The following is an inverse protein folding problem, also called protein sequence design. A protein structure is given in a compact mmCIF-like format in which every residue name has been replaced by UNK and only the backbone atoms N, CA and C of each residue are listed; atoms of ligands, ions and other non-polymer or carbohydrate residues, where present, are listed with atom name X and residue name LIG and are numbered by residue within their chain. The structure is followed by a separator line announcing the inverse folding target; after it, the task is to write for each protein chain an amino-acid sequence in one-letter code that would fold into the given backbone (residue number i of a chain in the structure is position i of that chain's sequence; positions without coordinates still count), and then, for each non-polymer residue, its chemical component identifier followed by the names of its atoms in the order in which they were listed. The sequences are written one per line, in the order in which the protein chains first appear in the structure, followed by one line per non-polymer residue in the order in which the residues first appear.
data_IF_992218405809
#
_entry.id   IF_992218405809
#
_cell.length_a   1.000
_cell.length_b   1.000
_cell.length_c   1.000
_cell.angle_alpha   90.00
_cell.angle_beta   90.00
_cell.angle_gamma   90.00
#
_symmetry.space_group_name_H-M   'P 1'
#
loop_
_entity.id
_entity.type
_entity.pdbx_description
1 polymer ?
#
# COMPACT_ATOMS: atom_id res chain seq x y z
N UNK A 1 23.48 19.46 4.66
CA UNK A 1 21.95 19.66 3.89
C UNK A 1 22.76 18.70 2.14
N UNK A 2 21.91 18.12 2.12
CA UNK A 2 21.25 16.94 0.90
C UNK A 2 21.31 15.67 1.16
N UNK A 3 20.09 15.02 1.48
CA UNK A 3 19.32 13.71 1.15
C UNK A 3 18.51 13.77 0.91
N UNK A 4 18.32 14.25 -0.53
CA UNK A 4 17.04 13.89 -1.59
C UNK A 4 17.90 12.87 -2.27
N UNK A 5 17.83 11.83 -2.41
CA UNK A 5 17.86 10.73 -3.51
C UNK A 5 16.93 9.46 -3.02
N UNK A 6 15.91 9.18 -2.57
CA UNK A 6 15.20 7.77 -2.17
C UNK A 6 13.18 7.94 -3.19
N UNK A 7 12.93 8.36 -4.14
CA UNK A 7 11.27 8.02 -4.50
C UNK A 7 11.13 8.26 -5.63
N UNK A 8 12.35 8.18 -6.68
CA UNK A 8 11.87 8.68 -8.07
C UNK A 8 11.00 7.45 -9.25
N UNK A 9 10.92 5.90 -8.22
CA UNK A 9 10.46 4.93 -9.01
C UNK A 9 9.48 4.38 -8.45
N UNK A 10 7.89 5.03 -8.46
CA UNK A 10 7.11 4.35 -7.82
C UNK A 10 5.67 4.35 -9.48
N UNK A 11 5.97 3.50 -10.26
CA UNK A 11 5.24 3.38 -11.45
C UNK A 11 4.28 2.19 -11.47
N UNK A 12 3.66 1.83 -10.01
CA UNK A 12 2.75 0.78 -9.77
C UNK A 12 1.47 0.80 -9.96
N UNK A 13 0.75 0.26 -11.45
CA UNK A 13 0.04 0.21 -11.63
C UNK A 13 -0.65 -1.29 -10.79
N UNK A 14 -2.38 -1.06 -10.36
CA UNK A 14 -2.31 -1.59 -9.07
C UNK A 14 -3.86 -2.23 -10.38
N UNK A 15 -3.72 -3.59 -11.03
CA UNK A 15 -4.76 -4.03 -11.52
C UNK A 15 -5.17 -5.34 -11.20
N UNK A 16 -6.38 -5.31 -10.40
CA UNK A 16 -7.14 -6.57 -9.89
C UNK A 16 -7.39 -7.41 -11.00
N UNK A 17 -6.87 -8.98 -10.25
CA UNK A 17 -7.40 -9.82 -11.15
C UNK A 17 -8.84 -10.08 -10.69
N UNK A 18 -9.24 -10.55 -12.30
CA UNK A 18 -10.62 -10.76 -12.33
C UNK A 18 -11.50 -11.53 -12.25
N UNK A 19 -12.37 -12.15 -10.93
CA UNK A 19 -13.05 -13.12 -11.06
C UNK A 19 -13.59 -14.13 -12.08
N UNK A 20 -13.69 -15.26 -11.96
CA UNK A 20 -14.29 -16.08 -13.28
C UNK A 20 -15.58 -16.10 -12.84
N UNK A 21 -16.63 -15.54 -13.91
CA UNK A 21 -17.98 -16.31 -13.74
C UNK A 21 -19.20 -15.29 -13.70
N UNK A 22 -18.72 -13.54 -14.62
CA UNK A 22 -20.31 -13.66 -15.09
C UNK A 22 -19.88 -12.74 -16.80
N UNK A 23 -21.09 -13.75 -17.40
CA UNK A 23 -21.71 -13.53 -18.86
C UNK A 23 -22.51 -12.43 -18.80
N UNK A 24 -22.02 -10.82 -18.79
CA UNK A 24 -22.86 -9.83 -18.49
C UNK A 24 -21.55 -8.94 -19.43
N UNK A 25 -22.44 -8.65 -20.28
CA UNK A 25 -21.56 -7.93 -21.37
C UNK A 25 -21.28 -6.08 -20.64
N UNK A 26 -20.20 -6.28 -19.56
CA UNK A 26 -19.82 -5.11 -18.82
C UNK A 26 -19.44 -4.29 -19.94
N UNK A 27 -20.09 -2.76 -19.94
CA UNK A 27 -19.35 -1.88 -20.57
C UNK A 27 -18.49 -0.84 -19.53
N UNK A 28 -17.09 -2.06 -19.48
CA UNK A 28 -16.10 -1.47 -18.57
C UNK A 28 -15.47 0.31 -18.99
N UNK A 29 -16.35 1.73 -18.53
CA UNK A 29 -15.55 3.03 -18.89
C UNK A 29 -14.44 2.78 -18.44
N UNK A 30 -13.17 2.51 -18.84
CA UNK A 30 -11.81 2.47 -18.43
C UNK A 30 -11.32 3.69 -19.18
N UNK A 31 -11.99 4.54 -19.95
CA UNK A 31 -11.51 4.74 -21.06
C UNK A 31 -10.97 6.66 -20.46
N UNK A 32 -10.97 6.86 -19.72
CA UNK A 32 -10.88 8.20 -19.29
C UNK A 32 -9.81 8.17 -18.08
N UNK A 33 -8.92 7.65 -17.65
CA UNK A 33 -7.70 7.96 -16.31
C UNK A 33 -6.84 7.09 -17.27
N UNK A 34 -5.54 7.77 -17.41
CA UNK A 34 -3.93 7.52 -16.85
C UNK A 34 -4.03 6.83 -15.75
N UNK A 35 -3.58 5.80 -15.62
CA UNK A 35 -2.70 4.75 -14.40
C UNK A 35 -1.83 5.59 -13.88
N UNK A 36 -1.51 6.75 -14.23
CA UNK A 36 -0.01 7.56 -13.17
C UNK A 36 -1.05 8.68 -12.53
N UNK A 37 -1.82 9.01 -12.79
CA UNK A 37 -3.00 10.75 -11.96
C UNK A 37 -3.84 10.30 -11.00
N UNK A 38 -3.97 8.45 -11.07
CA UNK A 38 -5.20 7.84 -10.33
C UNK A 38 -5.05 6.60 -9.50
N UNK A 39 -5.83 6.50 -8.76
CA UNK A 39 -5.81 5.33 -7.88
C UNK A 39 -6.95 4.58 -8.40
N UNK A 40 -7.33 3.54 -8.72
CA UNK A 40 -9.05 3.20 -9.28
C UNK A 40 -8.48 1.94 -8.46
N UNK A 41 -10.06 1.63 -7.75
CA UNK A 41 -10.26 0.27 -7.29
C UNK A 41 -11.58 0.06 -7.00
N UNK A 42 -11.86 -1.18 -6.75
CA UNK A 42 -13.75 -1.70 -7.05
C UNK A 42 -13.92 -0.81 -8.01
N UNK A 43 -15.20 -1.54 -8.96
CA UNK A 43 -15.69 -1.34 -9.89
C UNK A 43 -16.32 0.51 -9.91
N UNK A 44 -15.75 0.86 -10.69
CA UNK A 44 -16.10 2.35 -10.84
C UNK A 44 -15.74 3.81 -9.80
N UNK A 45 -14.65 3.27 -8.95
CA UNK A 45 -14.10 4.34 -8.07
C UNK A 45 -12.46 4.66 -8.60
N UNK A 46 -12.50 6.07 -8.64
CA UNK A 46 -11.22 6.07 -9.10
C UNK A 46 -11.26 7.81 -7.92
N UNK A 47 -9.44 7.94 -7.29
CA UNK A 47 -8.85 9.12 -6.67
C UNK A 47 -7.98 9.86 -7.43
N UNK A 48 -7.90 10.83 -6.87
CA UNK A 48 -6.25 11.45 -6.97
C UNK A 48 -5.47 11.11 -6.63
N UNK A 49 -4.07 10.51 -7.53
CA UNK A 49 -2.75 10.79 -6.92
C UNK A 49 -1.99 12.21 -6.73
N UNK A 50 -2.22 13.07 -7.20
CA UNK A 50 -1.98 14.48 -7.05
C UNK A 50 -3.30 15.60 -7.20
N UNK A 51 -3.53 16.01 -6.29
CA UNK A 51 -4.56 17.07 -5.98
C UNK A 51 -4.12 18.48 -7.07
N UNK A 52 -3.16 18.81 -6.87
CA UNK A 52 -2.20 19.96 -7.42
C UNK A 52 -2.47 19.83 -8.47
N UNK A 53 -2.52 18.62 -9.36
CA UNK A 53 -2.85 19.03 -11.17
C UNK A 53 -3.74 18.88 -11.71
N UNK A 54 -4.81 19.05 -10.25
CA UNK A 54 -5.94 19.04 -10.98
C UNK A 54 -6.62 20.65 -10.36
N UNK A 55 -5.81 21.78 -9.91
CA UNK A 55 -6.40 22.65 -9.20
C UNK A 55 -6.99 22.47 -7.89
N UNK A 56 -7.15 21.39 -7.28
CA UNK A 56 -7.48 21.51 -5.93
C UNK A 56 -6.52 22.15 -4.81
N UNK A 57 -7.41 22.54 -3.64
CA UNK A 57 -6.31 22.98 -2.96
C UNK A 57 -5.60 22.12 -2.06
N UNK A 58 -4.45 22.45 -1.24
CA UNK A 58 -4.36 21.66 0.20
C UNK A 58 -5.21 21.48 1.12
N UNK A 59 -6.28 22.37 1.30
CA UNK A 59 -7.31 21.94 2.23
C UNK A 59 -8.58 20.91 1.36
N UNK A 60 -8.64 20.79 0.57
CA UNK A 60 -9.27 19.27 -0.24
C UNK A 60 -8.70 18.49 0.21
N UNK A 61 -7.02 17.79 0.29
CA UNK A 61 -6.57 16.99 0.95
C UNK A 61 -5.76 17.19 1.97
N UNK A 62 -6.78 17.47 2.84
CA UNK A 62 -6.12 17.35 4.22
C UNK A 62 -5.34 15.90 4.53
N UNK A 63 -4.18 15.94 5.26
CA UNK A 63 -3.32 15.24 6.21
C UNK A 63 -3.67 14.66 7.37
N UNK A 64 -4.43 13.71 7.65
CA UNK A 64 -5.26 12.72 8.84
C UNK A 64 -4.25 12.15 10.24
N UNK A 65 -3.18 12.39 9.89
CA UNK A 65 -2.27 12.57 10.56
C UNK A 65 -1.51 10.50 10.29
N UNK A 66 -0.77 10.01 11.43
CA UNK A 66 -0.22 8.53 10.75
C UNK A 66 -0.05 8.12 9.78
N UNK A 67 0.46 8.74 8.67
CA UNK A 67 0.89 8.60 7.18
C UNK A 67 -0.37 8.41 6.60
N UNK A 68 -1.52 9.11 7.13
CA UNK A 68 -2.70 8.84 6.22
C UNK A 68 -3.41 10.46 5.40
N UNK A 69 -3.64 10.47 4.46
CA UNK A 69 -4.68 11.77 3.75
C UNK A 69 -5.76 11.13 3.28
N UNK A 70 -6.28 12.27 3.01
CA UNK A 70 -7.95 12.68 2.48
C UNK A 70 -7.81 12.50 0.74
N UNK A 71 -7.81 11.70 0.27
CA UNK A 71 -7.98 11.65 -1.28
C UNK A 71 -9.55 12.47 -1.77
N UNK A 72 -9.45 13.19 -2.86
CA UNK A 72 -10.77 13.63 -3.83
C UNK A 72 -10.94 12.53 -4.90
N UNK A 73 -11.78 11.95 -5.16
CA UNK A 73 -12.11 11.34 -6.25
C UNK A 73 -13.57 11.19 -6.62
N UNK A 74 -13.95 9.65 -7.38
CA UNK A 74 -15.23 9.75 -8.30
C UNK A 74 -15.85 8.71 -7.82
N UNK A 75 -16.87 8.45 -7.91
CA UNK A 75 -17.55 7.34 -8.51
C UNK A 75 -18.67 7.29 -9.49
N UNK A 76 -18.26 6.11 -10.53
CA UNK A 76 -19.05 6.36 -11.85
C UNK A 76 -19.87 5.21 -12.35
N UNK A 77 -21.11 4.94 -12.85
CA UNK A 77 -21.77 4.16 -12.87
C UNK A 77 -22.60 4.04 -14.11
N UNK A 78 -23.12 2.97 -14.85
CA UNK A 78 -23.84 3.11 -16.25
C UNK A 78 -25.34 2.67 -15.92
N UNK A 79 -26.56 3.43 -15.40
CA UNK A 79 -27.52 2.66 -15.53
C UNK A 79 -28.32 3.15 -16.87
N UNK A 80 -29.14 1.72 -16.70
CA UNK A 80 -30.33 2.30 -18.24
C UNK A 80 -31.80 2.66 -17.53
N UNK A 81 -32.11 3.76 -18.17
CA UNK A 81 -33.18 4.48 -17.67
C UNK A 81 -34.29 4.45 -18.83
N UNK A 82 -35.45 4.61 -18.55
CA UNK A 82 -36.95 4.73 -20.05
C UNK A 82 -36.36 5.77 -20.39
N UNK A 83 -36.30 5.65 -21.72
CA UNK A 83 -36.49 7.11 -22.54
C UNK A 83 -37.60 7.52 -23.09
N UNK A 84 -37.32 8.96 -23.27
CA UNK A 84 -38.66 9.47 -24.15
C UNK A 84 -39.56 8.88 -24.72
N UNK A 85 -39.84 7.66 -25.17
CA UNK A 85 -40.69 7.16 -25.61
C UNK A 85 -40.90 5.83 -25.21
N UNK A 86 -41.10 5.80 -23.81
CA UNK A 86 -41.45 4.70 -23.03
C UNK A 86 -40.90 3.66 -22.88
N UNK A 87 -41.11 2.47 -21.91
CA UNK A 87 -40.92 1.31 -21.86
C UNK A 87 -40.14 0.66 -23.04
N UNK A 88 -40.18 0.68 -24.38
CA UNK A 88 -39.46 0.26 -25.22
C UNK A 88 -38.25 0.33 -25.86
N UNK A 89 -37.53 1.68 -25.10
CA UNK A 89 -36.10 2.32 -25.20
C UNK A 89 -35.53 2.71 -23.85
N UNK A 90 -34.59 2.18 -23.84
CA UNK A 90 -33.51 2.08 -22.84
C UNK A 90 -32.12 3.52 -22.88
N UNK A 91 -32.57 4.46 -22.47
CA UNK A 91 -31.21 4.93 -22.73
C UNK A 91 -30.65 4.87 -21.52
N UNK A 92 -28.92 4.87 -21.66
CA UNK A 92 -27.88 4.78 -20.75
C UNK A 92 -27.06 6.17 -20.36
N UNK A 93 -27.90 5.75 -18.72
CA UNK A 93 -27.53 7.22 -17.86
C UNK A 93 -26.30 7.01 -17.31
N UNK A 94 -25.58 7.64 -17.47
CA UNK A 94 -23.87 7.87 -16.75
C UNK A 94 -24.36 8.59 -15.09
N UNK A 95 -23.98 8.23 -14.00
CA UNK A 95 -24.20 8.62 -13.04
C UNK A 95 -22.64 8.97 -12.25
N UNK A 96 -22.17 10.08 -12.04
CA UNK A 96 -21.07 10.64 -11.51
C UNK A 96 -20.97 10.93 -10.02
N UNK A 97 -20.96 10.46 -9.20
CA UNK A 97 -20.93 11.20 -7.63
C UNK A 97 -18.95 11.40 -7.45
N UNK A 98 -19.33 12.66 -6.73
CA UNK A 98 -17.77 12.93 -5.94
C UNK A 98 -17.61 11.68 -4.84
N UNK A 99 -16.53 11.53 -4.23
CA UNK A 99 -16.18 10.96 -3.65
C UNK A 99 -14.71 11.42 -2.68
N UNK A 100 -14.90 11.43 -1.33
CA UNK A 100 -13.41 11.60 -0.48
C UNK A 100 -13.16 10.08 0.33
N UNK A 101 -12.07 9.90 0.61
CA UNK A 101 -11.75 8.64 1.17
C UNK A 101 -10.14 8.86 1.49
N UNK A 102 -9.74 8.26 2.74
CA UNK A 102 -8.84 8.25 3.17
C UNK A 102 -7.80 7.02 2.64
N UNK A 103 -6.67 7.71 2.94
CA UNK A 103 -5.41 7.05 2.04
C UNK A 103 -4.48 6.86 2.84
N UNK A 104 -3.81 5.54 2.49
CA UNK A 104 -2.26 5.91 3.26
C UNK A 104 -0.76 6.93 2.43
N UNK A 105 -0.14 7.41 2.74
CA UNK A 105 1.21 7.84 2.60
C UNK A 105 2.03 6.88 1.76
N UNK A 106 2.30 7.53 0.47
CA UNK A 106 3.58 6.08 -0.01
C UNK A 106 4.93 6.64 0.11
N UNK A 107 5.00 5.95 1.42
CA UNK A 107 6.39 6.68 2.23
C UNK A 107 6.93 5.14 2.76
N UNK A 108 8.48 4.96 3.07
CA UNK A 108 9.01 4.01 3.46
C UNK A 108 8.43 3.37 5.20
N UNK A 109 8.42 2.14 5.23
CA UNK A 109 7.60 1.93 6.34
C UNK A 109 7.89 2.51 7.50
N UNK A 110 9.19 2.41 7.80
CA UNK A 110 10.23 2.71 9.34
C UNK A 110 9.87 4.49 9.30
N UNK A 111 9.05 5.11 8.36
CA UNK A 111 8.94 6.74 8.52
C UNK A 111 7.70 6.19 9.10
N UNK A 112 6.71 5.71 8.56
CA UNK A 112 5.62 5.57 9.01
C UNK A 112 5.12 4.81 10.58
N UNK A 113 6.05 4.33 10.66
CA UNK A 113 5.87 3.77 12.17
C UNK A 113 6.72 4.64 12.98
N UNK A 114 7.70 5.31 12.91
CA UNK A 114 8.07 6.47 13.71
C UNK A 114 6.77 7.36 13.66
N UNK A 115 6.04 7.75 12.27
CA UNK A 115 4.71 8.87 12.79
C UNK A 115 3.47 8.41 13.77
N UNK A 116 3.22 7.01 13.72
CA UNK A 116 2.77 5.87 14.61
C UNK A 116 3.21 6.02 16.20
N UNK A 117 4.35 5.78 16.78
CA UNK A 117 5.08 5.12 17.83
C UNK A 117 5.84 6.17 18.37
N UNK A 118 6.52 7.02 17.58
CA UNK A 118 7.82 7.80 18.17
C UNK A 118 8.83 7.05 18.69
N UNK A 119 9.10 6.19 18.17
CA UNK A 119 10.14 5.89 19.08
C UNK A 119 11.92 5.61 18.18
N UNK A 120 12.90 5.51 18.99
CA UNK A 120 13.65 5.64 18.83
C UNK A 120 14.73 4.50 18.75
N UNK A 121 15.53 4.37 17.38
CA UNK A 121 16.67 3.54 16.70
C UNK A 121 16.92 2.48 17.50
N UNK A 122 17.34 3.04 18.82
CA UNK A 122 18.55 2.00 19.51
C UNK A 122 17.66 1.38 20.91
N UNK A 123 16.46 1.48 21.04
CA UNK A 123 15.09 0.50 21.69
C UNK A 123 14.60 -0.30 21.20
N UNK A 124 14.76 -1.64 22.29
CA UNK A 124 13.63 -2.51 21.61
C UNK A 124 12.01 -1.95 22.01
N UNK A 125 11.09 -1.91 20.88
CA UNK A 125 9.41 -1.53 21.23
C UNK A 125 9.00 -1.95 22.33
N UNK A 126 8.17 -1.64 23.02
CA UNK A 126 7.32 -1.94 24.17
C UNK A 126 6.04 -2.90 23.69
N UNK A 127 5.79 -3.70 24.23
CA UNK A 127 4.93 -4.60 23.43
C UNK A 127 3.66 -3.50 23.31
N UNK A 128 3.56 -2.58 24.22
CA UNK A 128 1.82 -1.68 23.37
C UNK A 128 2.47 -0.99 22.48
N UNK A 129 3.23 -0.58 22.21
CA UNK A 129 3.84 -0.02 20.68
C UNK A 129 3.73 -0.87 19.66
N UNK A 130 4.12 -2.22 19.92
CA UNK A 130 4.38 -2.84 18.65
C UNK A 130 2.81 -3.53 18.34
N UNK A 131 2.07 -3.71 19.36
CA UNK A 131 0.33 -4.44 19.22
C UNK A 131 -0.04 -2.87 18.66
N UNK A 132 -0.36 -1.33 18.60
CA UNK A 132 -0.44 -0.17 18.03
C UNK A 132 0.24 -0.33 16.43
N UNK A 133 1.32 -0.48 16.47
CA UNK A 133 1.46 -0.84 14.81
C UNK A 133 0.87 -1.99 14.40
N UNK A 134 1.12 -3.25 15.12
CA UNK A 134 0.14 -4.51 14.64
C UNK A 134 -1.25 -3.93 13.96
N UNK A 135 -1.87 -3.09 15.04
CA UNK A 135 -3.50 -2.58 14.70
C UNK A 135 -3.62 -1.76 13.42
N UNK A 136 -1.97 -0.59 13.30
CA UNK A 136 -2.76 0.53 12.30
C UNK A 136 -1.98 -0.48 11.44
N UNK A 137 -1.03 -1.41 10.87
CA UNK A 137 -0.10 -1.33 9.52
C UNK A 137 -1.19 -2.85 9.47
N UNK A 138 -1.82 -3.62 9.45
CA UNK A 138 -2.17 -4.88 9.30
C UNK A 138 -3.12 -4.56 7.99
N UNK A 139 -3.06 -5.07 6.83
CA UNK A 139 -3.58 -4.95 5.21
C UNK A 139 -3.36 -4.18 4.94
N UNK A 140 -2.38 -3.46 5.64
CA UNK A 140 -1.41 -2.19 4.51
C UNK A 140 -0.87 -3.15 4.07
N UNK A 141 -0.46 -3.00 2.82
CA UNK A 141 0.51 -3.25 1.26
C UNK A 141 1.44 -2.49 1.51
N UNK A 142 2.24 -3.53 1.03
CA UNK A 142 3.88 -2.93 0.65
C UNK A 142 4.37 -3.31 -0.03
N UNK A 143 4.98 -2.49 -0.20
CA UNK A 143 6.26 -3.02 -1.89
C UNK A 143 7.65 -3.16 -1.30
N UNK A 144 8.06 -4.45 -1.71
CA UNK A 144 9.59 -4.17 -1.65
C UNK A 144 10.67 -3.94 -2.33
N UNK A 145 11.69 -3.06 -1.92
CA UNK A 145 12.59 -2.19 -2.64
C UNK A 145 14.27 -3.21 -2.89
N UNK A 146 14.27 -3.89 -1.94
CA UNK A 146 15.39 -4.83 -2.21
C UNK A 146 15.76 -5.47 -3.20
N UNK A 147 14.66 -6.03 -4.00
CA UNK A 147 15.07 -6.96 -5.32
C UNK A 147 14.61 -6.26 -6.57
N UNK A 148 15.07 -6.58 -7.48
CA UNK A 148 15.05 -6.12 -8.57
C UNK A 148 13.56 -6.09 -9.49
N UNK A 149 13.01 -6.98 -8.97
CA UNK A 149 11.46 -7.08 -9.23
C UNK A 149 10.95 -6.67 -7.63
N UNK A 150 9.92 -5.42 -7.75
CA UNK A 150 9.52 -5.11 -6.54
C UNK A 150 7.84 -6.26 -6.58
N UNK A 151 7.64 -6.51 -5.52
CA UNK A 151 6.40 -7.29 -5.17
C UNK A 151 5.74 -6.81 -4.33
N UNK A 152 4.48 -6.57 -4.39
CA UNK A 152 3.31 -5.96 -3.93
C UNK A 152 2.97 -6.97 -2.62
N UNK A 153 2.35 -7.07 -1.11
CA UNK A 153 2.08 -7.55 -1.11
C UNK A 153 1.51 -7.15 0.60
N UNK A 154 0.09 -7.08 1.00
CA UNK A 154 -0.54 -6.92 2.28
C UNK A 154 0.27 -7.50 3.62
N UNK A 155 0.50 -7.02 4.89
CA UNK A 155 1.24 -6.96 5.72
C UNK A 155 0.40 -7.73 6.67
N UNK A 156 0.29 -8.74 7.22
CA UNK A 156 -0.20 -10.05 8.16
C UNK A 156 0.21 -10.06 9.45
N UNK A 157 0.97 -9.25 9.99
CA UNK A 157 1.48 -8.99 10.79
C UNK A 157 2.52 -8.19 11.52
N UNK A 158 3.46 -7.73 12.70
CA UNK A 158 4.57 -7.25 13.00
C UNK A 158 4.91 -7.73 14.65
N UNK A 159 6.00 -8.16 14.16
CA UNK A 159 6.93 -9.43 14.87
C UNK A 159 7.19 -8.55 16.67
N UNK A 160 7.13 -9.11 17.73
CA UNK A 160 7.86 -8.68 18.48
C UNK A 160 9.34 -8.87 18.62
N UNK A 161 9.58 -9.61 17.96
CA UNK A 161 11.50 -9.84 17.65
C UNK A 161 11.72 -8.83 16.88
N UNK A 162 13.12 -8.63 17.28
CA UNK A 162 14.17 -7.75 16.65
C UNK A 162 14.40 -8.28 15.61
N UNK A 163 15.35 -7.35 14.70
CA UNK A 163 15.85 -7.56 13.42
C UNK A 163 17.46 -8.81 13.89
N UNK A 164 18.11 -8.69 15.09
CA UNK A 164 18.94 -9.18 15.25
C UNK A 164 18.82 -11.05 16.21
N UNK A 165 17.35 -10.55 17.04
CA UNK A 165 17.29 -11.73 17.34
C UNK A 165 16.44 -13.11 15.89
N UNK A 166 16.37 -12.69 14.91
CA UNK A 166 15.75 -13.54 14.33
C UNK A 166 16.70 -13.95 13.60
N UNK A 167 16.52 -15.88 13.26
CA UNK A 167 17.26 -16.66 13.29
C UNK A 167 17.13 -17.86 12.22
N UNK A 168 17.13 -18.09 10.92
CA UNK A 168 16.55 -18.71 10.19
C UNK A 168 17.52 -20.27 9.97
N UNK A 169 16.98 -21.62 9.88
CA UNK A 169 17.91 -22.36 9.91
C UNK A 169 17.69 -22.95 8.19
N UNK A 170 19.15 -22.91 7.61
CA UNK A 170 19.70 -23.13 6.32
C UNK A 170 19.62 -24.27 5.43
N UNK A 171 18.83 -25.26 6.30
CA UNK A 171 18.64 -26.41 6.46
C UNK A 171 19.57 -27.63 6.20
N UNK A 172 20.93 -26.83 6.36
CA UNK A 172 22.27 -27.92 6.32
C UNK A 172 22.63 -28.60 8.05
N UNK A 173 21.83 -27.57 8.79
CA UNK A 173 22.16 -27.54 10.41
C UNK A 173 23.12 -26.31 10.66
N UNK A 174 22.94 -25.25 9.82
CA UNK A 174 23.37 -23.95 10.11
C UNK A 174 22.59 -23.05 10.23
N UNK A 175 22.69 -22.26 11.29
CA UNK A 175 21.79 -21.11 11.83
C UNK A 175 22.12 -19.77 11.33
N UNK A 176 21.30 -19.27 10.38
CA UNK A 176 22.01 -17.39 9.57
C UNK A 176 21.07 -16.58 10.41
N UNK A 177 21.70 -15.76 11.28
CA UNK A 177 21.26 -14.49 11.63
C UNK A 177 20.28 -13.54 10.27
N UNK A 178 18.97 -12.67 10.39
CA UNK A 178 18.97 -12.11 9.53
C UNK A 178 19.28 -11.11 8.87
N UNK A 179 20.08 -10.30 9.44
CA UNK A 179 21.43 -9.56 9.63
C UNK A 179 22.43 -9.96 8.67
N UNK A 180 22.72 -11.04 8.75
CA UNK A 180 24.18 -11.55 7.92
C UNK A 180 23.51 -12.21 6.35
N UNK A 181 21.93 -13.01 6.43
CA UNK A 181 21.36 -12.85 5.18
C UNK A 181 21.07 -11.50 4.45
N UNK A 182 20.77 -10.93 4.67
CA UNK A 182 20.35 -9.21 4.24
C UNK A 182 21.79 -8.86 3.70
N UNK A 183 23.28 -9.68 3.95
CA UNK A 183 24.08 -8.74 3.57
C UNK A 183 24.99 -9.53 3.12
N UNK A 184 24.78 -10.91 2.93
CA UNK A 184 25.64 -11.95 2.00
C UNK A 184 24.71 -11.60 0.81
N UNK A 185 23.27 -12.05 0.98
CA UNK A 185 22.57 -12.36 -0.24
C UNK A 185 21.58 -10.96 -1.45
N UNK A 186 21.99 -9.59 -0.36
CA UNK A 186 21.49 -7.97 -1.25
C UNK A 186 22.36 -7.41 -0.86
N UNK A 187 23.27 -7.17 0.07
CA UNK A 187 24.73 -6.35 0.17
C UNK A 187 23.73 -5.42 0.91
N UNK A 188 22.91 -5.26 1.73
CA UNK A 188 22.09 -4.45 2.84
C UNK A 188 22.90 -3.99 4.07
N UNK A 189 23.41 -3.32 4.24
CA UNK A 189 23.36 -2.91 5.76
C UNK A 189 22.36 -2.16 6.10
N UNK A 190 21.48 -2.82 7.15
CA UNK A 190 20.66 -2.41 8.01
C UNK A 190 20.70 -1.45 8.87
N UNK A 191 19.96 -0.25 9.31
CA UNK A 191 20.39 0.63 10.02
C UNK A 191 19.51 0.62 11.41
N UNK A 192 18.39 -0.52 11.10
CA UNK A 192 17.59 -0.48 12.22
C UNK A 192 17.90 -2.13 12.69
N UNK A 193 18.93 -2.46 13.78
CA UNK A 193 18.60 -3.91 14.22
C UNK A 193 17.80 -3.93 15.40
N UNK A 194 17.54 -3.12 16.15
CA UNK A 194 16.53 -2.75 17.27
C UNK A 194 15.23 -2.80 16.63
N UNK A 195 14.43 -2.85 15.78
CA UNK A 195 13.41 -2.56 15.02
C UNK A 195 12.90 -4.20 14.71
N UNK A 196 11.38 -3.91 15.03
CA UNK A 196 10.62 -5.36 14.83
C UNK A 196 10.81 -5.63 13.66
N UNK A 197 10.03 -6.75 12.46
CA UNK A 197 10.00 -7.35 11.50
C UNK A 197 8.82 -7.08 11.24
N UNK A 198 8.14 -7.27 9.96
CA UNK A 198 7.50 -7.13 9.16
C UNK A 198 6.83 -8.50 8.69
N UNK A 199 5.24 -9.39 8.86
CA UNK A 199 5.33 -10.75 8.73
C UNK A 199 4.58 -10.70 7.70
N UNK A 200 4.90 -11.68 6.76
CA UNK A 200 3.77 -11.25 5.15
C UNK A 200 3.80 -12.87 5.15
N UNK A 201 2.30 -13.15 5.15
CA UNK A 201 1.53 -14.70 4.92
C UNK A 201 1.84 -15.11 3.07
N UNK A 202 2.65 -15.83 2.64
CA UNK A 202 2.73 -16.37 1.89
C UNK A 202 1.79 -17.88 1.31
N UNK A 203 1.61 -18.25 0.10
CA UNK A 203 0.57 -19.37 0.56
C UNK A 203 0.90 -20.77 1.12
N UNK A 204 2.37 -20.76 1.78
CA UNK A 204 2.49 -21.85 2.32
C UNK A 204 3.94 -21.15 3.67
N UNK A 205 4.30 -20.09 3.30
CA UNK A 205 5.15 -20.18 4.23
C UNK A 205 5.58 -18.14 4.97
N UNK A 206 6.00 -18.35 5.83
CA UNK A 206 5.87 -16.96 6.71
C UNK A 206 6.77 -15.84 6.63
N UNK A 207 6.78 -15.10 5.91
CA UNK A 207 8.16 -14.03 5.10
C UNK A 207 8.29 -13.13 6.16
N UNK A 208 9.45 -12.83 6.52
CA UNK A 208 9.46 -11.75 7.53
C UNK A 208 10.52 -10.97 6.81
N UNK A 209 10.30 -9.40 7.00
CA UNK A 209 10.53 -8.68 5.88
C UNK A 209 11.22 -7.26 6.57
N UNK A 210 12.60 -6.93 6.87
CA UNK A 210 13.29 -5.36 7.48
C UNK A 210 12.48 -4.31 7.35
N UNK A 211 12.02 -3.29 8.06
CA UNK A 211 11.58 -2.28 7.57
C UNK A 211 12.01 -1.53 6.33
N UNK A 212 13.44 -1.58 6.50
CA UNK A 212 13.90 -0.96 5.37
C UNK A 212 13.70 -1.40 3.98
N UNK A 213 13.65 -2.43 3.79
CA UNK A 213 13.26 -3.35 2.41
C UNK A 213 11.98 -2.98 2.17
N UNK A 214 10.96 -2.24 2.78
CA UNK A 214 9.43 -2.54 2.23
C UNK A 214 9.22 -0.82 2.37
N UNK A 215 8.26 -0.27 1.08
CA UNK A 215 7.68 0.86 0.65
C UNK A 215 6.22 0.52 1.17
N UNK A 216 5.43 1.05 2.26
CA UNK A 216 3.85 1.10 1.72
C UNK A 216 3.15 2.22 0.38
N UNK A 217 2.73 0.79 -0.20
CA UNK A 217 1.78 1.32 -1.02
C UNK A 217 0.62 2.47 -0.59
N UNK A 218 0.12 3.25 -1.82
CA UNK A 218 -1.32 3.99 -1.51
C UNK A 218 -2.32 3.41 -1.69
N UNK A 219 -3.35 3.17 -0.74
CA UNK A 219 -4.18 2.37 -0.45
C UNK A 219 -5.40 2.78 0.60
N UNK A 220 -6.18 2.74 0.34
CA UNK A 220 -7.69 3.46 0.74
C UNK A 220 -7.60 2.43 2.29
N UNK A 221 -7.73 3.36 3.76
CA UNK A 221 -8.06 2.76 4.43
C UNK A 221 -9.70 2.50 5.10
#
# INVERSE_FOLDING_TARGET
MHSQQCCELCGCVMTEKKPRGCSGRHIELQFMFTPSDHICYESGRSFLLNHKKYDFQDNDYPELGEGKYLAVGSHKSVRFIEGPKRRANAHAAVVVDTRKAAFHNPECLINKAMAIVNFNNDQKLHKNDVDRLKAQLKDVFVQTTHSKHPRVFPIAAVTEETTVEKVFDEGQGGSITLIDYCKLKYDIALRYPSAPLIVVNGNRQTNYYPWKCATSVAISV
#
